data_IF_211305342231
#
_entry.id   IF_211305342231
#
_cell.length_a   1.000
_cell.length_b   1.000
_cell.length_c   1.000
_cell.angle_alpha   90.00
_cell.angle_beta   90.00
_cell.angle_gamma   90.00
#
_symmetry.space_group_name_H-M   'P 1'
#
loop_
_entity.id
_entity.type
_entity.pdbx_description
1 polymer ?
#
# COMPACT_ATOMS: atom_id res chain seq x y z
N UNK A 1 5.81 18.98 28.65
CA UNK A 1 6.79 19.29 27.22
C UNK A 1 6.23 18.13 26.21
N UNK A 2 5.68 18.35 24.69
CA UNK A 2 5.51 18.20 23.95
C UNK A 2 6.22 17.43 22.72
N UNK A 3 7.48 16.79 23.38
CA UNK A 3 8.78 16.20 22.87
C UNK A 3 8.18 14.77 22.90
N UNK A 4 9.47 14.26 21.79
CA UNK A 4 9.42 13.01 21.53
C UNK A 4 10.95 12.84 22.56
N UNK A 5 10.90 11.07 22.81
CA UNK A 5 12.24 10.71 23.40
C UNK A 5 12.08 8.95 22.73
N UNK A 6 13.64 9.79 22.68
CA UNK A 6 14.06 8.04 21.59
C UNK A 6 14.91 7.60 22.42
N UNK A 7 14.75 6.26 22.35
CA UNK A 7 16.18 5.16 22.96
C UNK A 7 17.15 5.02 21.55
N UNK A 8 18.32 5.48 21.83
CA UNK A 8 19.13 5.27 21.27
C UNK A 8 20.29 4.47 21.80
N UNK A 9 19.97 3.44 22.44
CA UNK A 9 20.79 2.24 22.86
C UNK A 9 20.70 2.50 24.47
N UNK A 10 22.00 3.45 25.18
CA UNK A 10 22.10 3.77 26.48
C UNK A 10 22.46 5.15 26.42
N UNK A 11 22.21 6.13 25.12
CA UNK A 11 21.90 7.02 25.05
C UNK A 11 20.22 7.62 24.68
N UNK A 12 20.30 9.00 25.79
CA UNK A 12 18.50 8.91 25.61
C UNK A 12 18.55 10.40 24.69
N UNK A 13 17.45 9.93 23.53
CA UNK A 13 17.60 11.23 22.13
C UNK A 13 16.55 12.01 22.46
N UNK A 14 16.44 13.30 22.47
CA UNK A 14 15.10 14.01 22.11
C UNK A 14 14.95 14.88 20.93
N UNK A 15 13.52 14.54 20.52
CA UNK A 15 12.94 15.25 19.55
C UNK A 15 12.03 16.69 20.22
N UNK A 16 12.27 18.14 20.08
CA UNK A 16 11.49 18.93 19.97
C UNK A 16 10.67 19.20 19.87
N UNK A 17 9.29 19.32 20.06
CA UNK A 17 8.38 19.64 19.66
C UNK A 17 8.32 19.84 18.05
N UNK A 18 8.67 21.08 17.98
CA UNK A 18 8.71 22.46 16.91
C UNK A 18 9.86 21.31 15.57
N UNK A 19 10.58 20.66 16.16
CA UNK A 19 11.44 19.53 15.44
C UNK A 19 11.08 17.90 14.82
N UNK A 20 9.77 17.76 15.85
CA UNK A 20 9.31 16.78 15.15
C UNK A 20 8.51 16.26 14.29
N UNK A 21 8.21 17.15 13.24
CA UNK A 21 7.32 17.00 11.76
C UNK A 21 7.86 17.91 11.35
N UNK A 22 8.08 17.96 9.85
CA UNK A 22 7.65 18.66 8.59
C UNK A 22 6.56 19.40 8.97
N UNK A 23 5.99 20.72 9.04
CA UNK A 23 4.60 21.62 8.79
C UNK A 23 3.98 21.94 10.45
N UNK A 24 4.94 21.35 11.31
CA UNK A 24 4.28 21.50 12.84
C UNK A 24 4.78 22.77 13.00
N UNK A 25 5.79 23.61 12.92
CA UNK A 25 6.21 25.20 12.72
C UNK A 25 5.37 25.70 12.63
N UNK A 26 4.79 25.98 11.47
CA UNK A 26 3.89 26.63 10.67
C UNK A 26 2.30 26.33 10.82
N UNK A 27 2.46 25.04 11.61
CA UNK A 27 0.48 24.54 12.36
C UNK A 27 -0.07 23.93 10.82
N UNK A 28 0.24 23.66 9.57
CA UNK A 28 -0.14 22.93 8.21
C UNK A 28 -0.58 21.45 8.80
N UNK A 29 0.49 20.59 10.11
CA UNK A 29 0.32 19.39 10.35
C UNK A 29 0.67 19.73 11.77
N UNK A 30 -0.57 18.98 12.22
CA UNK A 30 -1.75 18.75 13.60
C UNK A 30 -0.61 17.82 14.88
N UNK A 31 -0.49 18.16 15.77
CA UNK A 31 -0.44 17.22 16.69
C UNK A 31 -0.13 15.54 17.18
N UNK A 32 -1.25 14.99 16.20
CA UNK A 32 -1.57 13.56 16.14
C UNK A 32 -0.51 13.05 14.98
N UNK A 33 0.28 13.86 14.54
CA UNK A 33 1.47 13.39 13.80
C UNK A 33 2.52 12.94 14.83
N UNK A 34 2.77 13.73 16.00
CA UNK A 34 3.74 13.42 16.77
C UNK A 34 2.89 11.98 17.57
N UNK A 35 1.88 12.40 18.05
CA UNK A 35 1.40 10.91 18.53
C UNK A 35 1.42 9.65 18.15
N UNK A 36 1.14 9.78 16.87
CA UNK A 36 1.36 8.63 15.92
C UNK A 36 2.21 8.26 16.03
N UNK A 37 3.36 8.67 16.55
CA UNK A 37 5.11 8.14 16.53
C UNK A 37 5.53 7.32 17.91
N UNK A 38 4.54 7.73 19.06
CA UNK A 38 5.02 7.03 19.69
C UNK A 38 4.86 5.39 19.80
N UNK A 39 6.17 4.88 20.29
CA UNK A 39 6.38 3.20 20.00
C UNK A 39 6.27 3.05 18.73
N UNK A 40 6.97 3.86 17.79
CA UNK A 40 7.38 3.24 16.44
C UNK A 40 8.85 3.47 16.20
N UNK A 41 9.29 2.93 14.98
CA UNK A 41 10.55 3.33 14.37
C UNK A 41 10.46 4.91 13.93
N UNK A 42 11.29 5.95 13.85
CA UNK A 42 11.22 7.05 13.49
C UNK A 42 12.27 7.35 12.73
N UNK A 43 12.53 7.91 11.36
CA UNK A 43 14.12 8.31 10.99
C UNK A 43 14.30 9.99 11.35
N UNK A 44 15.89 10.00 11.91
CA UNK A 44 15.98 11.64 12.45
C UNK A 44 16.99 11.68 12.00
N UNK A 45 17.63 12.87 12.33
CA UNK A 45 18.81 13.65 12.22
C UNK A 45 19.31 13.70 13.38
N UNK A 46 20.72 13.65 14.03
CA UNK A 46 21.18 14.31 15.29
C UNK A 46 21.87 15.58 15.05
N UNK A 47 21.23 16.59 15.50
CA UNK A 47 21.64 17.96 15.63
C UNK A 47 22.79 18.31 16.36
N UNK A 48 23.30 17.71 17.46
CA UNK A 48 23.90 18.05 18.72
C UNK A 48 23.94 17.78 20.07
N UNK A 49 24.17 17.78 20.89
CA UNK A 49 24.56 17.47 22.46
C UNK A 49 23.97 18.53 22.87
N UNK A 50 22.69 17.86 23.80
CA UNK A 50 22.12 19.09 24.78
C UNK A 50 21.88 18.87 26.45
N UNK A 51 21.56 19.31 27.19
CA UNK A 51 20.76 18.87 28.41
C UNK A 51 19.18 18.94 28.89
N UNK A 52 18.80 17.89 28.94
CA UNK A 52 17.44 18.13 29.21
C UNK A 52 17.00 16.96 30.60
N UNK A 53 16.82 17.79 31.41
CA UNK A 53 15.91 17.30 32.84
C UNK A 53 17.72 17.29 33.73
N UNK A 54 18.85 17.68 33.29
CA UNK A 54 19.94 17.51 33.91
C UNK A 54 20.96 16.14 33.43
N UNK A 55 19.81 15.64 32.46
CA UNK A 55 20.81 14.20 31.76
C UNK A 55 21.18 14.67 30.45
N UNK A 56 22.44 14.64 30.29
CA UNK A 56 23.09 14.53 28.69
C UNK A 56 22.33 13.90 27.16
N UNK A 57 22.13 14.48 26.51
CA UNK A 57 20.74 13.62 25.81
C UNK A 57 21.43 13.91 24.18
N UNK A 58 21.08 13.38 23.10
CA UNK A 58 21.40 13.46 21.73
C UNK A 58 19.83 14.65 21.44
N UNK A 59 20.14 15.98 20.69
CA UNK A 59 19.24 16.79 20.07
C UNK A 59 19.46 16.10 18.81
N UNK A 60 17.90 16.06 18.30
CA UNK A 60 16.90 15.14 16.92
C UNK A 60 16.64 15.92 16.41
N UNK A 61 16.60 16.16 15.04
CA UNK A 61 15.35 16.47 14.36
C UNK A 61 14.78 15.32 13.16
N UNK A 62 13.24 15.26 13.18
CA UNK A 62 12.51 14.35 12.06
C UNK A 62 12.51 15.64 11.07
N UNK A 63 12.15 16.89 11.42
CA UNK A 63 12.11 17.52 10.49
C UNK A 63 12.80 18.40 9.66
N UNK A 64 14.11 18.11 9.64
CA UNK A 64 15.64 18.12 9.17
C UNK A 64 15.48 17.20 8.12
N UNK A 65 15.39 15.64 8.34
CA UNK A 65 15.42 14.57 7.79
C UNK A 65 14.23 14.77 6.84
N UNK A 66 12.81 15.10 7.24
CA UNK A 66 12.38 15.26 6.16
C UNK A 66 12.93 16.69 4.76
N UNK A 67 12.45 17.56 5.52
CA UNK A 67 13.40 18.52 4.57
C UNK A 67 14.24 17.61 3.79
N UNK A 68 15.52 17.10 4.14
CA UNK A 68 16.51 16.62 2.89
C UNK A 68 15.27 16.13 1.87
N UNK A 69 14.84 14.75 2.25
CA UNK A 69 14.16 13.81 1.35
C UNK A 69 13.05 14.89 0.48
N UNK A 70 12.27 15.75 0.73
CA UNK A 70 11.66 16.70 -0.25
C UNK A 70 12.25 17.56 -1.38
N UNK A 71 13.47 17.75 -0.62
CA UNK A 71 14.73 19.04 -1.50
C UNK A 71 15.33 17.69 -2.02
N UNK A 72 15.84 17.01 -2.06
CA UNK A 72 16.63 15.95 -2.93
C UNK A 72 16.04 15.11 -3.18
N UNK A 73 15.11 14.57 -3.08
CA UNK A 73 14.28 13.33 -3.44
C UNK A 73 12.83 13.19 -4.11
N UNK A 74 12.04 13.83 -3.58
CA UNK A 74 10.56 13.68 -3.59
C UNK A 74 9.79 15.23 -4.71
N UNK A 75 10.96 16.27 -4.68
CA UNK A 75 11.15 17.43 -5.16
C UNK A 75 11.07 16.95 -7.10
N UNK A 76 12.36 15.90 -7.15
CA UNK A 76 12.53 15.33 -8.11
C UNK A 76 11.93 14.42 -8.75
N UNK A 77 11.10 13.81 -8.57
CA UNK A 77 9.87 12.63 -9.06
C UNK A 77 9.17 13.36 -9.61
N UNK A 78 9.07 12.42 -10.82
CA UNK A 78 8.33 12.83 -12.11
C UNK A 78 6.98 12.02 -12.17
N UNK A 79 5.88 12.55 -12.87
CA UNK A 79 4.49 11.56 -13.11
C UNK A 79 5.58 10.29 -13.70
N UNK A 80 5.31 8.99 -13.70
CA UNK A 80 5.95 7.85 -13.94
C UNK A 80 7.35 7.51 -13.26
N UNK A 81 7.41 8.23 -12.49
CA UNK A 81 8.68 7.51 -11.60
C UNK A 81 7.85 6.37 -11.00
N UNK A 82 8.63 4.97 -10.66
CA UNK A 82 8.38 4.31 -9.76
C UNK A 82 9.50 3.83 -8.78
N UNK A 83 8.64 4.13 -7.57
CA UNK A 83 9.52 4.45 -6.04
C UNK A 83 9.15 3.15 -5.64
N UNK A 84 10.22 2.80 -4.20
CA UNK A 84 10.10 2.21 -3.35
C UNK A 84 9.26 2.37 -2.04
N UNK A 85 7.88 1.55 -1.31
CA UNK A 85 7.25 2.26 -0.15
C UNK A 85 6.86 1.54 0.21
N UNK A 86 6.71 1.98 1.74
CA UNK A 86 6.18 1.28 2.81
C UNK A 86 4.97 1.34 3.36
N UNK A 87 3.86 0.86 2.95
CA UNK A 87 2.94 0.73 3.46
C UNK A 87 2.40 0.98 4.96
N UNK A 88 1.83 1.97 5.61
CA UNK A 88 1.70 2.26 6.68
C UNK A 88 0.54 2.44 7.42
N UNK A 89 -0.76 2.84 6.75
CA UNK A 89 -2.12 2.31 7.45
C UNK A 89 -3.03 2.22 6.28
N UNK A 90 -3.90 1.38 5.80
CA UNK A 90 -5.33 1.15 5.19
C UNK A 90 -5.84 1.03 5.93
N UNK A 91 -6.92 2.10 5.18
CA UNK A 91 -8.56 2.91 4.94
C UNK A 91 -9.55 1.90 3.85
N UNK A 92 -10.64 2.16 3.83
CA UNK A 92 -11.89 2.02 3.00
C UNK A 92 -11.08 2.90 1.68
N UNK A 93 -11.04 3.86 1.81
CA UNK A 93 -11.09 4.78 0.34
C UNK A 93 -9.36 4.91 -0.10
N UNK A 94 -8.39 3.87 0.50
CA UNK A 94 -6.90 3.43 -0.10
C UNK A 94 -5.83 3.25 0.98
N UNK A 95 -4.69 3.08 0.70
CA UNK A 95 -3.56 2.82 1.33
C UNK A 95 -2.58 4.18 1.67
N UNK A 96 -2.55 4.11 3.10
CA UNK A 96 -1.18 5.20 3.01
C UNK A 96 -0.35 4.70 2.95
N UNK A 97 1.01 5.63 2.56
CA UNK A 97 2.51 4.69 2.14
C UNK A 97 3.55 5.54 2.42
N UNK A 98 4.37 5.65 3.27
CA UNK A 98 5.87 6.05 3.29
C UNK A 98 6.70 6.17 2.72
N UNK A 99 7.08 7.29 1.64
CA UNK A 99 7.53 7.33 0.25
C UNK A 99 9.16 8.16 0.54
N UNK A 100 9.42 8.04 1.67
CA UNK A 100 10.65 8.34 2.39
C UNK A 100 10.82 9.15 3.79
N UNK A 101 11.56 9.44 5.07
CA UNK A 101 11.87 9.69 6.04
C UNK A 101 10.31 9.86 6.95
N UNK A 102 9.49 9.39 6.70
CA UNK A 102 8.05 9.49 7.34
C UNK A 102 7.59 10.45 6.67
N UNK A 103 7.61 10.86 5.19
CA UNK A 103 6.69 11.37 4.36
C UNK A 103 5.74 10.31 3.80
N UNK A 104 4.27 10.89 4.50
CA UNK A 104 3.01 10.03 4.07
C UNK A 104 2.84 10.52 2.46
N UNK A 105 1.76 9.97 1.69
CA UNK A 105 1.10 10.07 0.63
C UNK A 105 0.06 8.58 0.77
N UNK A 106 -0.85 8.85 -0.69
CA UNK A 106 -1.79 7.67 -0.39
C UNK A 106 -2.15 7.32 -2.13
N UNK A 107 -1.95 5.77 -1.73
CA UNK A 107 -3.01 5.57 -3.33
C UNK A 107 -4.31 5.14 -2.94
N UNK A 108 -5.10 5.71 -3.83
CA UNK A 108 -6.19 5.58 -3.33
C UNK A 108 -6.87 4.12 -3.94
N UNK A 109 -8.07 3.85 -3.70
CA UNK A 109 -8.60 2.46 -3.54
C UNK A 109 -8.62 1.55 -4.80
N UNK A 110 -8.78 2.70 -5.70
CA UNK A 110 -9.19 2.43 -7.54
C UNK A 110 -7.79 2.49 -8.25
N UNK A 111 -6.89 2.65 -7.82
CA UNK A 111 -5.54 2.52 -8.04
C UNK A 111 -4.70 1.43 -7.92
N UNK A 112 -5.41 0.49 -6.49
CA UNK A 112 -4.58 -0.49 -5.95
C UNK A 112 -4.99 -1.34 -6.93
N UNK A 113 -5.52 -2.08 -7.77
CA UNK A 113 -6.35 -2.68 -8.29
C UNK A 113 -7.14 -2.61 -9.40
N UNK A 114 -7.44 -3.56 -10.77
CA UNK A 114 -8.50 -2.94 -11.66
C UNK A 114 -9.76 -3.63 -11.14
N UNK A 115 -9.50 -5.03 -10.75
CA UNK A 115 -10.66 -5.55 -9.94
C UNK A 115 -11.03 -4.87 -8.41
N UNK A 116 -12.48 -4.40 -8.53
CA UNK A 116 -13.28 -3.47 -7.31
C UNK A 116 -12.94 -4.57 -6.16
N UNK A 117 -12.63 -3.24 -5.14
CA UNK A 117 -11.95 -4.14 -3.72
C UNK A 117 -12.80 -2.92 -2.63
N UNK A 118 -13.23 -3.18 -1.72
CA UNK A 118 -14.06 -2.82 -0.68
C UNK A 118 -13.34 -2.43 0.66
N UNK A 119 -12.19 -2.46 0.42
CA UNK A 119 -10.65 -2.14 1.55
C UNK A 119 -9.83 -2.23 0.42
N UNK A 120 -8.53 -1.84 1.37
CA UNK A 120 -7.38 -2.02 0.88
C UNK A 120 -6.80 -2.60 1.69
N UNK A 121 -7.43 -3.58 2.65
CA UNK A 121 -6.24 -4.40 3.45
C UNK A 121 -6.73 -5.82 2.36
N UNK A 122 -7.60 -5.74 1.33
CA UNK A 122 -7.74 -7.19 0.19
C UNK A 122 -6.40 -6.86 -0.74
N UNK A 123 -5.32 -6.37 -0.86
CA UNK A 123 -4.49 -6.00 -1.76
C UNK A 123 -3.29 -5.75 -0.62
N UNK A 124 -3.03 -5.17 0.24
CA UNK A 124 -2.00 -4.86 1.11
C UNK A 124 -2.08 -5.01 2.84
N UNK A 125 -1.20 -4.88 3.27
CA UNK A 125 -1.13 -4.91 4.64
C UNK A 125 -0.12 -4.00 5.57
N UNK A 126 -0.59 -4.02 6.50
CA UNK A 126 0.86 -2.83 6.84
C UNK A 126 1.94 -3.35 7.33
N UNK A 127 3.06 -2.46 7.50
CA UNK A 127 4.25 -2.53 7.08
C UNK A 127 4.88 -3.33 6.07
N UNK A 128 4.11 -3.64 4.81
CA UNK A 128 4.89 -4.06 3.42
C UNK A 128 5.54 -3.33 3.07
N UNK A 129 6.27 -3.61 1.97
CA UNK A 129 7.41 -2.72 1.05
C UNK A 129 6.84 -3.33 -0.16
N UNK A 130 6.47 -2.13 -1.14
CA UNK A 130 5.67 -2.36 -2.26
C UNK A 130 6.66 -1.57 -3.27
N UNK A 131 6.49 -1.57 -4.54
CA UNK A 131 6.60 -0.69 -5.85
C UNK A 131 5.71 -0.17 -5.84
N UNK A 132 5.89 1.42 -5.94
CA UNK A 132 4.44 1.62 -7.04
C UNK A 132 5.07 3.16 -7.58
N UNK A 133 4.22 3.67 -8.49
CA UNK A 133 4.31 4.60 -9.57
C UNK A 133 3.27 5.97 -8.90
N UNK A 134 4.46 6.96 -9.30
CA UNK A 134 4.09 8.17 -8.84
C UNK A 134 3.14 8.53 -10.13
N UNK A 135 1.56 8.92 -9.98
CA UNK A 135 0.79 9.12 -10.92
C UNK A 135 0.08 10.55 -10.93
N UNK A 136 0.08 11.43 -9.75
CA UNK A 136 0.01 12.84 -9.89
C UNK A 136 0.46 13.84 -8.93
N UNK A 137 1.06 14.89 -9.44
CA UNK A 137 1.53 15.71 -8.31
C UNK A 137 0.96 16.78 -8.73
N UNK A 138 0.37 17.61 -7.86
CA UNK A 138 -0.91 18.83 -7.81
C UNK A 138 -0.95 19.52 -6.65
N UNK A 139 -0.68 20.98 -6.30
CA UNK A 139 -0.28 21.40 -5.33
C UNK A 139 0.18 21.13 -4.26
N UNK A 140 1.89 19.75 -4.52
CA UNK A 140 2.58 19.60 -3.28
C UNK A 140 1.56 18.83 -2.74
N UNK A 141 0.50 18.12 -3.18
CA UNK A 141 -0.20 16.66 -2.97
C UNK A 141 0.25 15.48 -4.05
N UNK A 142 1.12 14.52 -3.46
CA UNK A 142 1.48 13.10 -4.14
C UNK A 142 0.38 11.87 -4.32
N UNK A 143 0.38 11.70 -5.41
CA UNK A 143 -0.44 10.57 -5.66
C UNK A 143 -0.38 9.45 -6.19
N UNK A 144 -0.23 8.42 -5.75
CA UNK A 144 0.56 6.70 -6.06
C UNK A 144 -0.42 6.01 -6.94
N UNK A 145 0.23 4.80 -7.64
CA UNK A 145 -1.01 3.80 -8.12
C UNK A 145 -0.05 2.43 -8.02
N UNK A 146 -0.44 1.15 -7.89
CA UNK A 146 -0.28 0.08 -8.34
C UNK A 146 -0.06 -0.68 -9.59
N UNK A 147 -1.47 -0.02 -9.88
CA UNK A 147 -1.99 -0.73 -11.06
C UNK A 147 -0.99 -0.87 -12.04
N UNK A 148 0.16 0.25 -12.48
CA UNK A 148 0.70 0.22 -14.06
C UNK A 148 1.72 -0.53 -13.76
N UNK A 149 2.15 -1.40 -12.35
CA UNK A 149 2.89 -2.05 -12.16
C UNK A 149 2.13 -4.18 -12.26
N UNK A 150 0.99 -4.03 -12.19
CA UNK A 150 0.65 -5.23 -11.97
C UNK A 150 -0.24 -5.82 -13.39
N UNK A 151 0.47 -5.48 -14.05
CA UNK A 151 0.59 -5.73 -15.64
C UNK A 151 -0.79 -5.87 -16.41
N UNK A 152 -0.69 -5.89 -17.65
CA UNK A 152 -1.71 -5.81 -18.62
C UNK A 152 -2.39 -6.74 -18.56
N UNK A 153 -3.95 -6.74 -18.93
CA UNK A 153 -5.04 -8.42 -19.00
C UNK A 153 -4.24 -9.33 -19.91
N UNK A 154 -3.81 -8.84 -20.66
CA UNK A 154 -3.08 -10.12 -21.95
C UNK A 154 -1.45 -10.58 -20.64
N UNK A 155 -0.69 -10.11 -20.34
CA UNK A 155 0.17 -10.61 -19.45
C UNK A 155 -0.16 -11.46 -18.45
N UNK A 156 -0.92 -11.15 -17.69
CA UNK A 156 -1.84 -11.76 -16.61
C UNK A 156 -2.05 -12.77 -17.31
N UNK A 157 -3.17 -12.51 -18.34
CA UNK A 157 -4.09 -13.96 -19.17
C UNK A 157 -2.90 -14.94 -19.42
N UNK A 158 -1.78 -14.55 -20.06
CA UNK A 158 -0.52 -15.64 -20.80
C UNK A 158 0.52 -16.52 -19.64
N UNK A 159 -0.28 -16.10 -18.08
CA UNK A 159 0.23 -17.17 -17.22
C UNK A 159 -0.65 -18.26 -16.69
N UNK A 160 -1.59 -18.15 -17.75
CA UNK A 160 -2.09 -19.50 -17.24
C UNK A 160 -2.72 -20.33 -19.16
N UNK A 161 -3.29 -21.24 -18.20
CA UNK A 161 -4.12 -22.25 -19.80
C UNK A 161 -5.06 -22.86 -19.96
N UNK A 162 -5.68 -23.19 -20.89
CA UNK A 162 -7.12 -23.33 -21.14
C UNK A 162 -6.86 -25.24 -20.59
N UNK A 163 -7.99 -25.50 -19.44
CA UNK A 163 -7.73 -27.09 -19.05
C UNK A 163 -7.19 -27.15 -17.38
N UNK A 164 -6.44 -26.14 -17.13
CA UNK A 164 -6.07 -25.73 -15.77
C UNK A 164 -6.91 -25.73 -14.68
N UNK A 165 -6.39 -26.05 -13.12
CA UNK A 165 -7.40 -25.71 -12.45
C UNK A 165 -6.41 -24.96 -11.60
N UNK A 166 -7.18 -23.56 -11.08
CA UNK A 166 -6.60 -22.65 -10.39
C UNK A 166 -7.28 -22.60 -9.12
N UNK A 167 -6.31 -21.34 -8.42
CA UNK A 167 -6.60 -20.77 -7.07
C UNK A 167 -7.43 -19.67 -7.32
N UNK A 168 -8.61 -18.91 -7.00
CA UNK A 168 -8.68 -17.93 -6.87
C UNK A 168 -9.72 -17.73 -5.70
N UNK A 169 -10.18 -15.95 -5.99
CA UNK A 169 -10.91 -15.24 -4.77
C UNK A 169 -12.12 -14.71 -5.60
N UNK A 170 -13.00 -15.10 -5.06
CA UNK A 170 -14.64 -14.51 -4.99
C UNK A 170 -14.62 -13.00 -5.06
N UNK A 171 -15.18 -12.52 -6.00
CA UNK A 171 -14.99 -10.70 -5.98
C UNK A 171 -16.51 -10.43 -6.01
N UNK A 172 -17.10 -10.84 -6.60
CA UNK A 172 -18.84 -10.84 -6.51
C UNK A 172 -19.49 -11.92 -6.79
N UNK A 173 -21.08 -11.94 -6.67
CA UNK A 173 -21.63 -13.12 -6.67
C UNK A 173 -22.92 -12.41 -7.46
N UNK A 174 -22.73 -12.48 -8.76
CA UNK A 174 -24.27 -11.72 -9.82
C UNK A 174 -24.85 -13.04 -9.83
N UNK A 175 -26.33 -12.89 -10.46
CA UNK A 175 -27.07 -13.53 -10.83
C UNK A 175 -27.21 -14.13 -11.66
N UNK A 176 -26.12 -13.68 -13.00
CA UNK A 176 -25.32 -14.05 -14.05
C UNK A 176 -24.08 -14.72 -13.78
N UNK A 177 -23.67 -15.07 -13.06
CA UNK A 177 -22.65 -15.93 -12.63
C UNK A 177 -21.53 -14.83 -11.34
N UNK A 178 -20.51 -15.75 -11.12
CA UNK A 178 -19.92 -15.73 -9.74
C UNK A 178 -18.60 -14.82 -10.58
N UNK A 179 -17.61 -13.83 -10.25
CA UNK A 179 -16.15 -13.19 -10.46
C UNK A 179 -15.44 -13.53 -9.84
N UNK A 180 -14.56 -14.31 -10.43
CA UNK A 180 -13.42 -14.65 -9.52
C UNK A 180 -12.26 -14.27 -10.09
N UNK A 181 -11.54 -13.58 -9.24
CA UNK A 181 -10.46 -12.50 -9.48
C UNK A 181 -8.83 -14.08 -9.28
N UNK A 182 -8.33 -14.26 -10.72
CA UNK A 182 -7.07 -15.22 -10.44
C UNK A 182 -5.79 -14.20 -10.02
N UNK A 183 -5.63 -12.80 -10.40
CA UNK A 183 -4.45 -12.41 -10.19
C UNK A 183 -5.46 -11.00 -9.62
N UNK A 184 -4.75 -9.91 -9.28
CA UNK A 184 -4.89 -8.14 -9.00
C UNK A 184 -5.92 -7.71 -10.18
N UNK A 185 -5.14 -7.90 -11.37
CA UNK A 185 -5.51 -7.42 -12.56
C UNK A 185 -6.34 -8.14 -13.44
N UNK A 186 -6.61 -9.70 -13.21
CA UNK A 186 -7.19 -10.76 -14.12
C UNK A 186 -8.30 -11.81 -13.31
N UNK A 187 -9.41 -11.19 -13.65
CA UNK A 187 -10.95 -12.08 -12.92
C UNK A 187 -11.42 -12.78 -14.34
N UNK A 188 -12.27 -13.77 -14.22
CA UNK A 188 -13.12 -14.68 -14.81
C UNK A 188 -14.24 -14.75 -14.30
N UNK A 189 -15.42 -15.36 -15.41
CA UNK A 189 -16.64 -15.53 -14.85
C UNK A 189 -16.60 -16.76 -15.06
N UNK A 190 -17.20 -17.04 -13.68
CA UNK A 190 -17.77 -18.78 -13.71
C UNK A 190 -19.44 -18.79 -13.53
N UNK A 191 -20.08 -19.67 -14.13
CA UNK A 191 -21.49 -20.02 -14.06
C UNK A 191 -22.22 -19.64 -12.39
N UNK A 192 -23.20 -19.31 -12.50
CA UNK A 192 -24.18 -19.08 -11.03
C UNK A 192 -23.53 -20.12 -10.21
N UNK A 193 -23.43 -20.11 -9.28
CA UNK A 193 -23.24 -21.36 -7.78
C UNK A 193 -23.49 -20.17 -6.89
N UNK A 194 -24.97 -21.22 -6.19
CA UNK A 194 -25.15 -20.96 -4.98
C UNK A 194 -24.44 -21.31 -3.62
N UNK A 195 -24.66 -20.17 -2.53
CA UNK A 195 -23.44 -20.35 -1.45
C UNK A 195 -21.89 -20.07 -1.30
N UNK A 196 -22.26 -18.75 -2.46
CA UNK A 196 -20.64 -18.55 -2.33
C UNK A 196 -20.75 -16.75 -1.76
N UNK A 197 -19.56 -16.50 -0.75
CA UNK A 197 -19.89 -14.77 -0.57
C UNK A 197 -18.35 -14.08 -0.89
N UNK A 198 -18.34 -12.99 -0.98
CA UNK A 198 -17.48 -12.54 -1.48
C UNK A 198 -16.06 -12.49 -0.66
N UNK A 199 -14.47 -12.44 -0.92
CA UNK A 199 -13.79 -12.94 -0.35
C UNK A 199 -13.24 -13.94 0.01
N UNK A 200 -14.31 -15.45 -0.29
CA UNK A 200 -14.06 -16.93 -0.42
C UNK A 200 -13.10 -17.18 -1.06
N UNK A 201 -12.27 -18.20 -0.89
CA UNK A 201 -11.21 -18.99 -1.80
C UNK A 201 -11.66 -19.82 -2.63
N UNK A 202 -11.26 -20.31 -3.71
CA UNK A 202 -12.29 -21.25 -4.60
C UNK A 202 -10.81 -21.87 -5.37
N UNK A 203 -11.12 -22.82 -5.87
CA UNK A 203 -10.47 -23.86 -6.96
C UNK A 203 -11.47 -23.46 -8.06
N UNK A 204 -11.18 -23.10 -9.08
CA UNK A 204 -11.61 -23.03 -10.51
C UNK A 204 -11.00 -23.64 -11.49
N UNK A 205 -11.62 -24.23 -12.60
CA UNK A 205 -10.98 -24.94 -13.62
C UNK A 205 -11.49 -23.75 -15.00
N UNK A 206 -10.34 -23.40 -15.75
CA UNK A 206 -9.83 -22.40 -17.19
C UNK A 206 -11.17 -23.36 -17.86
N UNK A 207 -12.40 -22.66 -18.70
CA UNK A 207 -12.52 -23.28 -19.71
C UNK A 207 -12.10 -22.52 -20.94
N UNK A 208 -12.58 -21.56 -20.79
CA UNK A 208 -11.40 -20.76 -21.95
C UNK A 208 -11.20 -19.47 -21.59
N UNK A 209 -10.17 -18.76 -22.21
CA UNK A 209 -8.96 -17.89 -22.66
C UNK A 209 -10.12 -16.83 -23.73
N UNK A 210 -10.39 -16.04 -23.93
CA UNK A 210 -10.84 -14.83 -24.90
C UNK A 210 -10.09 -13.60 -25.31
N UNK A 211 -9.33 -13.66 -25.80
CA UNK A 211 -7.91 -12.32 -25.28
C UNK A 211 -8.79 -11.41 -26.34
N UNK A 212 -9.42 -10.99 -27.63
CA UNK A 212 -10.59 -10.37 -28.08
C UNK A 212 -11.15 -9.39 -26.99
N UNK A 213 -11.62 -10.61 -26.27
CA UNK A 213 -12.68 -10.01 -25.50
C UNK A 213 -12.48 -9.41 -23.92
N UNK A 214 -11.02 -9.74 -23.26
CA UNK A 214 -10.26 -9.90 -22.39
C UNK A 214 -11.22 -10.54 -21.52
N UNK A 215 -11.60 -11.70 -21.26
CA UNK A 215 -12.46 -13.02 -20.59
C UNK A 215 -12.45 -13.74 -20.55
N UNK A 216 -12.11 -14.60 -18.94
CA UNK A 216 -11.86 -15.87 -19.16
C UNK A 216 -12.82 -16.23 -18.33
N UNK A 217 -13.58 -17.81 -19.04
CA UNK A 217 -14.67 -18.53 -18.49
C UNK A 217 -13.90 -19.19 -17.35
N UNK A 218 -15.00 -19.47 -16.34
CA UNK A 218 -14.16 -20.21 -15.10
C UNK A 218 -15.21 -21.44 -15.03
N UNK A 219 -15.74 -22.53 -14.20
CA UNK A 219 -15.82 -23.38 -13.94
C UNK A 219 -15.64 -23.82 -12.24
N UNK A 220 -16.25 -23.17 -11.25
CA UNK A 220 -15.97 -23.25 -9.92
C UNK A 220 -16.00 -25.23 -9.56
N UNK A 221 -14.97 -25.60 -9.25
CA UNK A 221 -14.69 -26.87 -8.96
C UNK A 221 -14.70 -27.25 -7.10
N UNK A 222 -14.29 -26.51 -6.44
CA UNK A 222 -14.22 -26.41 -5.13
C UNK A 222 -14.38 -24.80 -4.66
N UNK A 223 -15.30 -24.73 -2.95
CA UNK A 223 -15.33 -23.86 -2.36
C UNK A 223 -14.23 -23.93 -0.73
N UNK A 224 -13.47 -23.45 -0.41
CA UNK A 224 -12.94 -22.80 0.78
C UNK A 224 -13.46 -22.50 1.38
N UNK A 225 -13.64 -23.01 2.68
CA UNK A 225 -14.16 -22.34 4.18
C UNK A 225 -13.05 -21.22 4.76
N UNK A 226 -11.84 -20.94 4.10
CA UNK A 226 -11.25 -20.10 4.61
C UNK A 226 -11.35 -18.59 3.70
N UNK A 227 -10.88 -17.63 3.85
CA UNK A 227 -10.60 -16.30 3.50
C UNK A 227 -9.54 -16.91 2.47
N UNK A 228 -9.09 -16.45 1.80
CA UNK A 228 -8.09 -15.88 0.82
C UNK A 228 -6.90 -15.31 1.52
N UNK A 229 -6.37 -16.37 1.35
CA UNK A 229 -4.60 -15.45 1.76
C UNK A 229 -4.32 -14.97 0.93
N UNK A 230 -3.61 -13.22 1.10
CA UNK A 230 -3.18 -12.11 0.25
C UNK A 230 -2.06 -13.24 -0.70
N UNK A 231 -2.06 -12.83 -1.77
CA UNK A 231 -1.53 -13.38 -2.71
C UNK A 231 -0.34 -12.38 -3.12
N UNK A 232 0.72 -12.59 -2.97
CA UNK A 232 2.04 -11.75 -3.22
C UNK A 232 1.83 -10.69 -4.40
N UNK A 233 2.11 -9.40 -4.30
CA UNK A 233 2.15 -8.59 -5.66
C UNK A 233 2.81 -9.06 -6.61
N UNK A 234 2.44 -9.56 -7.78
CA UNK A 234 3.69 -9.89 -8.79
C UNK A 234 3.47 -8.47 -10.27
N UNK A 235 4.80 -8.34 -9.90
CA UNK A 235 5.06 -6.46 -10.96
C UNK A 235 5.54 -7.16 -11.78
N UNK A 236 4.79 -6.47 -12.83
CA UNK A 236 5.83 -6.53 -14.14
C UNK A 236 6.44 -5.64 -14.47
N UNK A 237 8.08 -5.76 -15.24
CA UNK A 237 8.65 -5.10 -15.59
C UNK A 237 8.21 -4.13 -17.30
#
# INVERSE_FOLDING_TARGET
ARNLHIRLGKIHGVIPYKEGALGISDGSVRDIALISKVNKIVCFKVTGIGDFGGETVALLSRRLVQQECMDNYISNLSVGDVIDAKVTHLEKFGAFIDIGAGINSLIPIDMLSVSRISHASQRLFEGELIRTVLKNKFDGKLTFTLKELLGTWSENAALFSVGETVTGVVRSVESYGVFVELMPNLAGLAEPCDDLVPGQCVSVYIKSIIPDKMKIKLVIVQAFDSAAVQSELVYFD
#
